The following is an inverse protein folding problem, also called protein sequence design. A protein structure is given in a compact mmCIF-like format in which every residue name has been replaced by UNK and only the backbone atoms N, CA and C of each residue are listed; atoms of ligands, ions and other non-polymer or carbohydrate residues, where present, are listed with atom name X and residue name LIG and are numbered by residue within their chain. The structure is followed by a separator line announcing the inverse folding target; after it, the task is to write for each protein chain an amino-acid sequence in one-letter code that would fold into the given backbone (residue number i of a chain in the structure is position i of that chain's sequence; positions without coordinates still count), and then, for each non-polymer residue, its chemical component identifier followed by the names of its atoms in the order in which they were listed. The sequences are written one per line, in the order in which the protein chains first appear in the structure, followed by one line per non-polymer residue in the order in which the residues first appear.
data_IF_880274838209
#
_entry.id   IF_880274838209
#
_cell.length_a   1.000
_cell.length_b   1.000
_cell.length_c   1.000
_cell.angle_alpha   90.00
_cell.angle_beta   90.00
_cell.angle_gamma   90.00
#
_symmetry.space_group_name_H-M   'P 1'
#
loop_
_entity.id
_entity.type
_entity.pdbx_description
1 polymer ?
#
# COMPACT_ATOMS: atom_id res chain seq x y z
N UNK A 1 -6.93 -14.58 -12.19
CA UNK A 1 -6.91 -13.81 -12.38
C UNK A 1 -7.42 -12.56 -11.90
N UNK A 2 -8.43 -12.38 -10.15
CA UNK A 2 -8.08 -11.09 -9.81
C UNK A 2 -6.65 -10.60 -9.56
N UNK A 3 -5.37 -11.37 -8.94
CA UNK A 3 -4.25 -11.05 -8.82
C UNK A 3 -3.45 -10.29 -9.81
N UNK A 4 -3.97 -10.60 -11.22
CA UNK A 4 -2.84 -9.67 -12.19
C UNK A 4 -3.25 -8.31 -12.55
N UNK A 5 -4.76 -8.22 -12.58
CA UNK A 5 -5.57 -7.01 -12.17
C UNK A 5 -5.12 -5.72 -11.51
N UNK A 6 -5.17 -6.16 -9.61
CA UNK A 6 -4.65 -5.52 -8.83
C UNK A 6 -3.22 -4.73 -9.07
N UNK A 7 -2.28 -5.71 -9.84
CA UNK A 7 -0.75 -5.43 -10.03
C UNK A 7 -0.93 -4.43 -11.22
N UNK A 8 -1.42 -4.45 -11.77
CA UNK A 8 -1.70 -3.42 -13.00
C UNK A 8 -1.66 -2.03 -12.44
N UNK A 9 -3.05 -2.26 -11.93
CA UNK A 9 -3.65 -1.03 -11.32
C UNK A 9 -2.44 -0.16 -10.22
N UNK A 10 -2.09 -1.31 -9.20
CA UNK A 10 -1.19 -0.28 -8.88
C UNK A 10 0.08 0.19 -9.19
N UNK A 11 0.50 -0.74 -10.49
CA UNK A 11 1.89 0.05 -11.26
C UNK A 11 1.24 1.28 -12.04
N UNK A 12 0.21 1.22 -12.32
CA UNK A 12 -0.76 2.76 -12.96
C UNK A 12 -0.57 3.81 -11.85
N UNK A 13 -1.24 3.81 -11.20
CA UNK A 13 -1.01 4.40 -9.36
C UNK A 13 0.01 5.25 -8.98
N UNK A 14 1.22 3.86 -9.46
CA UNK A 14 2.62 4.79 -8.46
C UNK A 14 3.36 5.57 -10.16
N UNK A 15 2.68 4.94 -11.13
CA UNK A 15 3.22 6.03 -12.05
C UNK A 15 2.59 7.34 -12.40
N UNK A 16 1.08 7.48 -12.33
CA UNK A 16 0.78 8.42 -11.99
C UNK A 16 1.18 9.41 -10.71
N UNK A 17 1.20 9.16 -9.35
CA UNK A 17 1.96 9.55 -8.53
C UNK A 17 3.28 10.13 -8.71
N UNK A 18 4.06 9.46 -9.49
CA UNK A 18 6.12 9.48 -9.44
C UNK A 18 5.86 10.98 -10.14
N UNK A 19 4.85 10.61 -11.28
CA UNK A 19 4.48 12.22 -12.45
C UNK A 19 3.98 13.52 -11.81
N UNK A 20 3.69 12.87 -10.89
CA UNK A 20 2.71 14.08 -9.97
C UNK A 20 3.75 14.72 -8.75
N UNK A 21 4.50 14.05 -8.61
CA UNK A 21 5.63 14.16 -7.60
C UNK A 21 6.61 15.12 -8.10
N UNK A 22 6.68 14.68 -9.40
CA UNK A 22 7.69 15.74 -10.01
C UNK A 22 7.14 16.94 -10.67
N UNK A 23 6.81 16.95 -10.78
CA UNK A 23 6.06 18.21 -11.24
C UNK A 23 5.45 19.25 -10.24
N UNK A 24 4.92 18.35 -9.08
CA UNK A 24 5.05 19.42 -7.72
C UNK A 24 6.29 19.57 -6.70
N UNK A 25 7.44 19.25 -7.29
CA UNK A 25 8.82 19.24 -6.30
C UNK A 25 8.59 18.22 -5.45
N UNK A 26 7.98 17.78 -5.09
CA UNK A 26 7.20 16.57 -3.72
C UNK A 26 8.15 15.80 -3.59
N UNK A 27 8.60 15.41 -2.30
CA UNK A 27 9.21 13.70 -1.87
C UNK A 27 8.36 13.26 -2.05
N UNK A 28 9.28 11.96 -3.18
CA UNK A 28 8.76 11.38 -3.66
C UNK A 28 8.70 9.65 -2.33
N UNK A 29 9.90 10.03 -1.87
CA UNK A 29 9.63 8.72 -1.05
C UNK A 29 8.49 8.88 -0.10
N UNK A 30 7.99 9.91 0.45
CA UNK A 30 6.90 9.86 0.82
C UNK A 30 5.87 9.57 0.62
N UNK A 31 5.40 10.19 -0.91
CA UNK A 31 4.50 9.45 -1.80
C UNK A 31 4.23 7.99 -1.90
N UNK A 32 5.60 7.53 -2.03
CA UNK A 32 5.60 6.02 -1.95
C UNK A 32 5.37 5.29 -0.43
N UNK A 33 5.60 5.73 0.58
CA UNK A 33 4.97 5.43 1.74
C UNK A 33 3.68 5.93 2.20
N UNK A 34 3.00 6.69 1.47
CA UNK A 34 1.67 6.72 1.92
C UNK A 34 0.93 6.16 0.82
N UNK A 35 1.27 6.10 -0.67
CA UNK A 35 0.65 4.64 -1.26
C UNK A 35 0.88 3.11 -0.57
N UNK A 36 1.80 2.73 0.09
CA UNK A 36 2.01 1.92 0.49
C UNK A 36 1.17 1.81 2.11
N UNK A 37 1.02 2.94 2.43
CA UNK A 37 -0.17 2.49 3.65
C UNK A 37 -1.65 2.84 3.61
N UNK A 38 -1.96 2.69 2.04
CA UNK A 38 -3.44 3.04 1.50
C UNK A 38 -4.19 1.46 1.30
N UNK A 39 -5.66 1.54 1.86
CA UNK A 39 -6.01 0.55 2.09
C UNK A 39 -6.54 0.04 0.65
N UNK A 40 -5.86 -1.49 0.43
CA UNK A 40 -6.71 -1.80 -0.46
C UNK A 40 -7.45 -2.31 -0.66
N UNK A 41 -7.81 -3.79 0.65
CA UNK A 41 -8.79 -4.76 0.79
C UNK A 41 -9.25 -4.76 2.46
N UNK A 42 -10.39 -4.68 2.60
CA UNK A 42 -10.62 -5.16 4.01
C UNK A 42 -10.00 -4.98 5.30
N UNK A 43 -9.31 -3.50 5.25
CA UNK A 43 -8.50 -2.81 6.02
C UNK A 43 -7.39 -3.47 5.92
N UNK A 44 -6.75 -3.80 5.07
CA UNK A 44 -5.26 -4.23 4.87
C UNK A 44 -4.50 -3.74 4.29
N UNK A 45 -3.37 -2.68 4.43
CA UNK A 45 -2.67 -2.10 3.23
C UNK A 45 -1.59 -3.01 2.94
N UNK A 46 -1.22 -2.49 1.95
CA UNK A 46 -0.29 -3.39 0.98
C UNK A 46 1.10 -3.49 2.31
N UNK A 47 1.87 -2.52 2.77
CA UNK A 47 2.41 -2.72 3.67
C UNK A 47 2.28 -3.56 4.77
N UNK A 48 0.81 -3.88 5.41
CA UNK A 48 0.27 -4.53 6.24
C UNK A 48 0.27 -5.91 6.05
N UNK A 49 0.05 -6.68 4.43
CA UNK A 49 0.41 -7.78 4.19
C UNK A 49 1.50 -7.94 4.33
N UNK A 50 2.60 -7.34 3.94
CA UNK A 50 3.87 -7.53 3.16
C UNK A 50 4.70 -7.63 4.86
N UNK A 51 4.49 -6.50 5.75
CA UNK A 51 4.76 -6.46 7.33
C UNK A 51 3.62 -6.34 7.93
N UNK A 52 3.38 -7.49 9.33
CA UNK A 52 2.12 -7.19 10.18
C UNK A 52 2.88 -5.97 10.93
N UNK A 53 2.33 -5.31 10.59
CA UNK A 53 2.77 -3.65 11.38
C UNK A 53 2.19 -2.36 11.20
N UNK A 54 1.79 -1.54 11.83
CA UNK A 54 1.15 -0.44 11.60
C UNK A 54 2.90 0.41 11.06
N UNK A 55 2.83 1.15 9.57
CA UNK A 55 4.05 2.01 9.53
C UNK A 55 3.26 3.21 10.21
N UNK A 56 4.18 4.46 10.86
CA UNK A 56 3.74 5.65 11.09
C UNK A 56 3.56 6.72 10.35
N UNK A 57 2.32 6.98 10.07
CA UNK A 57 2.31 8.09 8.60
C UNK A 57 0.90 9.21 9.57
N UNK A 58 0.40 9.93 8.57
CA UNK A 58 -0.31 11.07 8.75
C UNK A 58 -1.80 10.21 8.55
N UNK A 59 -1.71 8.93 8.18
CA UNK A 59 -3.00 8.58 7.76
C UNK A 59 -3.36 8.27 8.79
N UNK A 60 -5.24 8.07 9.02
CA UNK A 60 -5.44 7.35 10.02
C UNK A 60 -5.70 6.11 9.80
N UNK A 61 -4.64 5.34 10.93
CA UNK A 61 -4.92 3.80 10.74
C UNK A 61 -5.89 3.15 11.68
N UNK A 62 -6.39 2.13 11.30
CA UNK A 62 -7.16 1.30 11.96
C UNK A 62 -6.01 0.40 12.90
N UNK A 63 -6.37 1.02 14.14
CA UNK A 63 -6.12 0.13 15.31
C UNK A 63 -5.77 -1.20 15.30
N UNK A 64 -5.96 -1.92 14.59
CA UNK A 64 -5.89 -3.65 14.68
C UNK A 64 -4.75 -4.08 14.43
N UNK A 65 -4.56 -4.71 15.39
CA UNK A 65 -3.43 -5.46 15.73
C UNK A 65 -3.20 -6.43 14.27
N UNK A 66 -2.39 -6.49 13.50
CA UNK A 66 -2.09 -7.34 12.62
C UNK A 66 -1.36 -8.97 13.23
N UNK A 67 -2.54 -9.75 13.19
CA UNK A 67 -1.73 -11.07 13.47
C UNK A 67 -1.49 -11.64 12.38
N UNK A 68 0.25 -11.35 12.25
CA UNK A 68 1.06 -12.16 10.56
C UNK A 68 0.22 -13.64 10.29
N UNK A 69 -0.34 -13.38 9.54
CA UNK A 69 -0.99 -14.31 8.43
C UNK A 69 0.17 -14.38 7.67
N UNK A 70 1.10 -15.75 7.87
CA UNK A 70 1.80 -16.45 6.65
C UNK A 70 0.80 -16.32 6.23
N UNK A 71 0.46 -16.18 4.59
CA UNK A 71 -0.46 -16.81 3.73
C UNK A 71 -0.32 -18.18 3.94
N UNK A 72 -1.03 -18.67 4.43
CA UNK A 72 -1.76 -20.20 3.90
C UNK A 72 -1.96 -20.48 2.91
N UNK A 73 -1.18 -20.23 1.88
CA UNK A 73 -1.80 -20.45 0.34
C UNK A 73 -2.49 -22.01 0.94
N UNK A 74 -4.03 -21.99 0.80
CA UNK A 74 -4.81 -22.82 1.23
C UNK A 74 -5.48 -22.86 -0.81
N UNK A 75 -5.33 -23.86 -1.25
CA UNK A 75 -6.03 -24.18 -2.81
C UNK A 75 -6.67 -23.57 -3.54
#
# INVERSE_FOLDING_TARGET
IYKVTAIERLIQTVKSTLKKCYLDKKDLYLALLDLRNIPVDCDNSPANILMPRNLRTLFPQVKQNFKSKLCTMNE
#
